data_IF_166949842761
#
_entry.id   IF_166949842761
#
_cell.length_a   1.000
_cell.length_b   1.000
_cell.length_c   1.000
_cell.angle_alpha   90.00
_cell.angle_beta   90.00
_cell.angle_gamma   90.00
#
_symmetry.space_group_name_H-M   'P 1'
#
loop_
_entity.id
_entity.type
_entity.pdbx_description
1 polymer ?
#
# COMPACT_ATOMS: atom_id res chain seq x y z
N UNK A 1 -18.61 -12.41 19.02
CA UNK A 1 -18.21 -13.01 18.20
C UNK A 1 -16.56 -13.50 18.94
N UNK A 2 -15.78 -14.97 18.22
CA UNK A 2 -14.85 -15.41 18.47
C UNK A 2 -13.86 -14.44 17.33
N UNK A 3 -12.91 -14.11 18.37
CA UNK A 3 -11.94 -13.10 18.36
C UNK A 3 -10.50 -14.39 17.68
N UNK A 4 -9.95 -13.89 16.70
CA UNK A 4 -8.57 -14.58 15.76
C UNK A 4 -7.48 -14.28 16.57
N UNK A 5 -6.86 -14.70 17.11
CA UNK A 5 -4.99 -14.15 17.07
C UNK A 5 -3.81 -14.39 15.83
N UNK A 6 -3.76 -13.65 15.91
CA UNK A 6 -3.32 -12.77 14.61
C UNK A 6 -1.58 -14.00 14.33
N UNK A 7 -1.35 -14.46 13.30
CA UNK A 7 -0.13 -14.97 13.08
C UNK A 7 1.53 -13.87 13.36
N UNK A 8 2.72 -14.74 14.16
CA UNK A 8 3.39 -13.83 13.73
C UNK A 8 3.52 -13.18 12.57
N UNK A 9 4.14 -12.33 12.72
CA UNK A 9 4.36 -11.44 11.05
C UNK A 9 3.49 -10.60 10.63
N UNK A 10 2.01 -10.66 11.29
CA UNK A 10 1.19 -9.53 10.47
C UNK A 10 1.80 -8.28 10.94
N UNK A 11 1.71 -7.34 9.92
CA UNK A 11 1.10 -7.92 8.56
C UNK A 11 2.29 -8.31 7.80
N UNK A 12 1.84 -8.87 6.65
CA UNK A 12 2.74 -9.60 5.76
C UNK A 12 3.52 -8.78 4.76
N UNK A 13 2.64 -7.67 4.06
CA UNK A 13 2.63 -7.10 2.79
C UNK A 13 3.64 -4.94 4.24
N UNK A 14 4.69 -4.92 3.35
CA UNK A 14 4.88 -3.76 3.62
C UNK A 14 4.00 -2.43 3.22
N UNK A 15 3.89 -0.93 4.09
CA UNK A 15 3.12 -0.32 3.05
C UNK A 15 3.39 1.22 4.13
N UNK A 16 2.68 2.09 3.91
CA UNK A 16 2.36 2.96 4.71
C UNK A 16 0.91 3.04 5.34
N UNK A 17 0.95 2.66 6.55
CA UNK A 17 0.20 1.96 7.47
C UNK A 17 0.11 2.21 9.19
N UNK A 18 -0.10 2.19 10.04
CA UNK A 18 0.20 2.26 11.15
C UNK A 18 -1.27 0.83 12.18
N UNK A 19 -0.35 -0.10 12.39
CA UNK A 19 -1.36 -1.14 12.99
C UNK A 19 -1.70 -1.05 14.33
N UNK A 20 -3.10 -0.92 14.73
CA UNK A 20 -3.50 -0.47 15.78
C UNK A 20 -4.32 -2.05 16.70
N UNK A 21 -5.60 -2.11 17.53
CA UNK A 21 -5.71 -3.56 17.76
C UNK A 21 -6.11 -4.49 17.15
N UNK A 22 -5.23 -5.63 17.07
CA UNK A 22 -5.36 -6.64 16.17
C UNK A 22 -6.79 -7.41 16.21
N UNK A 23 -7.51 -7.32 17.12
CA UNK A 23 -8.82 -7.62 17.25
C UNK A 23 -9.98 -7.34 16.93
N UNK A 24 -9.75 -5.96 16.33
CA UNK A 24 -10.77 -4.75 15.79
C UNK A 24 -11.44 -5.69 14.64
N UNK A 25 -13.00 -5.16 14.15
CA UNK A 25 -13.53 -5.48 12.71
C UNK A 25 -13.17 -4.34 11.65
N UNK A 26 -12.42 -3.49 11.91
CA UNK A 26 -12.45 -2.35 11.32
C UNK A 26 -10.90 -2.12 10.89
N UNK A 27 -10.55 -1.84 9.76
CA UNK A 27 -9.57 -1.43 8.43
C UNK A 27 -10.06 -0.01 7.82
N UNK A 28 -8.91 0.73 8.08
CA UNK A 28 -9.04 2.37 7.50
C UNK A 28 -8.40 2.28 6.44
N UNK A 29 -8.82 2.72 5.01
CA UNK A 29 -8.11 2.79 4.15
C UNK A 29 -8.24 4.13 3.74
N UNK A 30 -6.98 5.07 3.58
CA UNK A 30 -6.87 6.59 2.90
C UNK A 30 -6.29 6.32 1.65
N UNK A 31 -7.37 7.16 0.77
CA UNK A 31 -6.61 7.32 -0.52
C UNK A 31 -5.81 8.48 -0.45
N UNK A 32 -4.49 7.96 -0.97
CA UNK A 32 -3.04 8.96 -1.38
C UNK A 32 -3.28 9.06 -2.95
N UNK A 33 -3.82 10.58 -2.94
CA UNK A 33 -3.68 11.25 -4.37
C UNK A 33 -2.78 11.74 -5.00
N UNK A 34 -1.94 11.85 -4.31
CA UNK A 34 -0.18 12.03 -4.57
C UNK A 34 0.87 10.86 -4.80
N UNK A 35 1.59 11.70 -5.80
CA UNK A 35 2.93 10.70 -5.92
C UNK A 35 3.92 11.18 -5.27
N UNK A 36 3.81 12.66 -5.08
CA UNK A 36 5.42 13.05 -4.17
C UNK A 36 5.38 12.42 -2.92
N UNK A 37 6.94 12.28 -2.53
CA UNK A 37 7.25 11.98 -1.21
C UNK A 37 6.84 12.25 -0.18
N UNK A 38 6.37 13.90 0.12
CA UNK A 38 5.65 14.37 1.35
C UNK A 38 4.01 13.71 0.99
N UNK A 39 3.78 13.16 2.33
CA UNK A 39 2.73 13.05 2.39
C UNK A 39 1.88 14.05 3.24
N UNK A 40 0.62 14.37 2.43
CA UNK A 40 -0.29 15.87 3.07
C UNK A 40 -0.27 15.60 4.74
N UNK A 41 -0.44 16.57 5.15
CA UNK A 41 -0.35 16.62 6.40
C UNK A 41 -1.90 15.61 6.98
N UNK A 42 -2.81 16.37 6.43
CA UNK A 42 -4.34 16.01 7.10
C UNK A 42 -4.74 14.50 6.37
N UNK A 43 -3.71 13.74 5.55
CA UNK A 43 -3.77 12.42 5.08
C UNK A 43 -3.51 11.90 5.87
N UNK A 44 -1.97 12.46 6.54
CA UNK A 44 -1.62 11.47 7.68
C UNK A 44 -2.16 11.39 8.88
N UNK A 45 -2.84 12.47 9.78
CA UNK A 45 -3.90 12.56 10.61
C UNK A 45 -4.94 11.74 10.68
N UNK A 46 -5.29 11.50 9.78
CA UNK A 46 -6.65 10.55 9.40
C UNK A 46 -5.79 9.28 9.39
N UNK A 47 -4.93 8.62 8.80
CA UNK A 47 -4.48 7.42 9.27
C UNK A 47 -3.88 6.93 10.47
N UNK A 48 -3.48 8.00 11.08
CA UNK A 48 -3.43 8.05 12.67
C UNK A 48 -4.79 7.81 13.18
N UNK A 49 -5.46 8.70 13.50
CA UNK A 49 -6.78 9.12 13.54
C UNK A 49 -7.80 7.26 13.01
N UNK A 50 -7.55 6.98 12.29
CA UNK A 50 -8.32 5.15 12.32
C UNK A 50 -7.89 4.50 13.22
N UNK A 51 -6.22 4.25 13.92
CA UNK A 51 -6.05 3.70 14.69
C UNK A 51 -6.51 4.16 16.12
N UNK A 52 -6.64 5.39 16.32
CA UNK A 52 -6.71 5.81 17.34
C UNK A 52 -8.44 5.92 17.90
N UNK A 53 -9.48 5.74 16.64
CA UNK A 53 -10.57 5.65 16.82
C UNK A 53 -10.77 4.04 17.00
N UNK A 54 -10.01 3.13 16.90
CA UNK A 54 -9.48 1.54 16.80
C UNK A 54 -9.56 0.65 16.08
N UNK A 55 -8.98 1.22 14.91
CA UNK A 55 -9.21 0.00 13.64
C UNK A 55 -8.52 -0.53 14.19
N UNK A 56 -8.12 -2.00 13.51
CA UNK A 56 -7.03 -3.02 13.24
C UNK A 56 -5.78 -2.64 12.65
N UNK A 57 -6.19 -1.78 11.86
CA UNK A 57 -5.09 -1.21 10.64
C UNK A 57 -5.54 -0.11 10.30
N UNK A 58 -4.53 0.70 9.81
CA UNK A 58 -5.00 2.60 9.39
C UNK A 58 -4.21 2.49 8.25
N UNK A 59 -4.35 2.88 6.82
CA UNK A 59 -2.92 3.12 6.00
C UNK A 59 -3.44 3.54 4.60
N UNK A 60 -2.53 3.83 4.06
CA UNK A 60 -2.65 4.71 2.60
C UNK A 60 -2.92 3.54 1.30
N UNK A 61 -3.84 3.90 0.69
CA UNK A 61 -4.08 3.51 -0.92
C UNK A 61 -3.45 4.71 -2.01
N UNK A 62 -2.84 3.96 -2.34
CA UNK A 62 -2.34 5.05 -3.78
C UNK A 62 -2.41 4.45 -5.49
N UNK A 63 -2.51 3.48 -5.50
CA UNK A 63 -2.54 2.29 -6.84
C UNK A 63 -3.46 1.42 -6.85
N UNK A 64 -4.33 1.70 -7.40
CA UNK A 64 -5.01 0.26 -8.40
C UNK A 64 -4.82 -1.34 -8.39
N UNK A 65 -3.82 -1.56 -8.61
CA UNK A 65 -2.83 -2.66 -8.55
C UNK A 65 -2.42 -3.22 -7.79
N UNK A 66 -1.04 -3.06 -7.97
CA UNK A 66 0.07 -3.32 -6.26
C UNK A 66 -0.23 -2.81 -5.26
N UNK A 67 -0.66 -1.51 -4.78
CA UNK A 67 -1.51 -1.24 -3.83
C UNK A 67 -2.80 -1.78 -3.36
N UNK A 68 -3.76 -1.99 -4.22
CA UNK A 68 -4.72 -3.17 -4.12
C UNK A 68 -4.37 -4.36 -3.29
N UNK A 69 -3.94 -5.06 -4.29
CA UNK A 69 -3.20 -6.61 -3.60
C UNK A 69 -2.20 -6.74 -2.16
N UNK A 70 -1.90 -5.71 -1.79
CA UNK A 70 -1.00 -5.29 -0.86
C UNK A 70 -2.29 -5.51 0.62
N UNK A 71 -3.23 -4.16 0.62
CA UNK A 71 -4.47 -4.76 1.03
C UNK A 71 -5.32 -5.40 1.30
N UNK A 72 -5.42 -6.22 0.11
CA UNK A 72 -6.06 -8.05 0.50
C UNK A 72 -5.17 -8.72 1.07
N UNK A 73 -3.70 -8.54 1.01
CA UNK A 73 -3.02 -9.51 1.86
C UNK A 73 -2.97 -9.03 3.22
N UNK A 74 -2.95 -7.69 3.53
CA UNK A 74 -3.12 -7.90 4.68
C UNK A 74 -4.43 -7.68 5.41
N UNK A 75 -5.16 -7.46 4.70
CA UNK A 75 -6.94 -7.10 5.61
C UNK A 75 -6.83 -8.72 5.23
N UNK A 76 -7.08 -9.74 4.57
CA UNK A 76 -7.22 -11.35 4.57
C UNK A 76 -6.27 -11.93 5.74
N UNK A 77 -4.75 -11.56 5.95
CA UNK A 77 -4.05 -12.16 7.19
C UNK A 77 -4.50 -11.98 8.51
N UNK A 78 -5.75 -10.92 8.49
CA UNK A 78 -6.68 -10.62 9.89
C UNK A 78 -7.71 -10.75 9.83
N UNK A 79 -8.32 -11.80 9.94
CA UNK A 79 -9.69 -12.65 9.97
C UNK A 79 -10.47 -12.22 10.99
N UNK A 80 -10.21 -10.96 11.83
CA UNK A 80 -11.01 -10.15 12.53
C UNK A 80 -11.80 -8.76 11.94
N UNK A 81 -10.75 -8.62 10.67
CA UNK A 81 -11.20 -7.66 9.91
C UNK A 81 -12.93 -7.06 8.84
N UNK A 82 -13.44 -6.72 9.45
CA UNK A 82 -14.78 -7.12 8.31
C UNK A 82 -15.35 -6.06 7.78
N UNK A 83 -14.73 -4.92 8.23
CA UNK A 83 -15.14 -3.03 7.83
C UNK A 83 -14.24 -2.93 6.72
N UNK A 84 -14.26 -2.02 5.94
CA UNK A 84 -13.37 -1.09 5.56
C UNK A 84 -14.20 0.60 5.46
N UNK A 85 -13.10 0.96 6.05
CA UNK A 85 -13.72 2.41 6.30
C UNK A 85 -12.74 3.50 5.12
N UNK A 86 -13.34 3.74 3.89
CA UNK A 86 -12.50 4.32 2.66
C UNK A 86 -13.13 5.68 2.96
N UNK A 87 -11.77 6.26 3.17
CA UNK A 87 -11.45 8.02 3.06
C UNK A 87 -10.43 8.81 2.15
N UNK A 88 -10.53 10.25 2.52
CA UNK A 88 -9.56 10.84 1.26
C UNK A 88 -10.04 11.28 0.28
N UNK A 89 -9.03 11.15 -0.77
CA UNK A 89 -9.23 11.82 -1.73
C UNK A 89 -9.28 10.70 -3.07
N UNK A 90 -10.25 10.79 -4.02
CA UNK A 90 -9.93 9.28 -5.42
C UNK A 90 -8.62 10.50 -5.67
N UNK A 91 -7.91 9.55 -6.95
CA UNK A 91 -6.58 9.81 -7.30
C UNK A 91 -7.37 10.05 -8.72
N UNK A 92 -7.00 11.24 -9.53
CA UNK A 92 -7.25 11.17 -10.87
C UNK A 92 -6.28 9.87 -11.71
N UNK A 93 -7.02 9.18 -12.39
CA UNK A 93 -6.59 8.53 -13.85
C UNK A 93 -6.44 7.26 -12.85
N UNK A 94 -5.54 6.92 -11.66
CA UNK A 94 -5.57 5.87 -10.97
C UNK A 94 -6.53 5.13 -10.39
N UNK A 95 -7.50 6.14 -9.62
CA UNK A 95 -8.77 5.54 -9.01
C UNK A 95 -8.83 4.27 -8.29
N UNK A 96 -7.97 4.14 -7.28
CA UNK A 96 -7.71 3.16 -6.76
C UNK A 96 -8.73 2.95 -5.57
N UNK A 97 -9.37 4.42 -5.16
CA UNK A 97 -10.79 4.08 -4.06
C UNK A 97 -12.08 3.55 -5.40
N UNK A 98 -12.20 3.97 -6.01
CA UNK A 98 -13.30 3.11 -7.06
C UNK A 98 -13.03 1.61 -7.30
N UNK A 99 -11.59 1.57 -8.28
CA UNK A 99 -11.16 0.44 -8.31
C UNK A 99 -11.20 -0.37 -6.57
N UNK A 100 -11.24 -0.04 -5.37
CA UNK A 100 -11.47 -1.04 -4.41
C UNK A 100 -13.43 -1.42 -4.23
N UNK A 101 -13.66 -0.61 -4.44
CA UNK A 101 -15.32 -0.39 -4.31
C UNK A 101 -15.68 -1.52 -5.33
N UNK A 102 -15.38 -1.10 -6.61
CA UNK A 102 -15.37 -2.22 -7.67
C UNK A 102 -15.01 -3.51 -7.70
N UNK A 103 -13.94 -3.78 -6.61
CA UNK A 103 -12.94 -5.17 -6.97
C UNK A 103 -13.79 -5.94 -5.45
N UNK A 104 -14.64 -4.96 -4.69
CA UNK A 104 -15.67 -5.65 -3.29
C UNK A 104 -17.13 -6.35 -4.31
N UNK A 105 -17.11 -5.47 -4.99
CA UNK A 105 -18.58 -5.60 -5.51
C UNK A 105 -18.38 -6.93 -6.74
N UNK A 106 -17.84 -6.54 -7.79
CA UNK A 106 -17.83 -7.39 -8.82
C UNK A 106 -17.05 -8.50 -9.13
N UNK A 107 -15.56 -8.01 -8.44
CA UNK A 107 -15.05 -8.94 -8.24
C UNK A 107 -13.49 -8.69 -9.73
N UNK A 108 -12.91 -9.79 -10.14
CA UNK A 108 -12.26 -9.66 -11.29
C UNK A 108 -12.71 -10.64 -12.49
N UNK A 109 -12.13 -10.17 -13.69
CA UNK A 109 -12.14 -11.66 -15.00
C UNK A 109 -10.81 -12.01 -15.04
N UNK A 110 -11.47 -13.39 -15.77
CA UNK A 110 -10.03 -14.09 -16.16
C UNK A 110 -8.67 -13.63 -16.79
N UNK A 111 -9.11 -12.51 -17.22
CA UNK A 111 -7.37 -11.70 -17.32
C UNK A 111 -6.66 -11.04 -15.80
N UNK A 112 -7.70 -11.07 -14.62
CA UNK A 112 -7.38 -10.70 -13.52
C UNK A 112 -7.77 -8.92 -13.36
N UNK A 113 -8.36 -8.80 -14.48
CA UNK A 113 -8.94 -6.92 -14.48
C UNK A 113 -10.26 -7.06 -13.46
N UNK A 114 -9.79 -6.18 -12.81
CA UNK A 114 -11.07 -5.55 -11.97
C UNK A 114 -12.58 -4.80 -12.55
N UNK A 115 -13.90 -5.34 -12.49
CA UNK A 115 -14.71 -5.59 -13.27
C UNK A 115 -15.30 -4.53 -13.13
N UNK A 116 -15.58 -3.68 -14.56
CA UNK A 116 -16.16 -2.33 -14.49
C UNK A 116 -15.07 -1.27 -13.99
N UNK A 117 -13.64 -1.23 -13.38
CA UNK A 117 -12.78 -0.18 -13.12
C UNK A 117 -12.71 0.71 -14.34
N UNK A 118 -12.76 2.12 -14.36
CA UNK A 118 -12.20 2.58 -15.50
C UNK A 118 -10.62 3.53 -15.10
N UNK A 119 -10.12 2.68 -14.09
CA UNK A 119 -8.58 3.23 -13.95
C UNK A 119 -7.69 2.77 -15.21
N UNK A 120 -6.51 3.04 -15.41
CA UNK A 120 -5.77 2.94 -15.93
C UNK A 120 -4.88 1.43 -16.08
N UNK A 121 -4.60 1.00 -15.06
CA UNK A 121 -4.13 -0.51 -15.04
C UNK A 121 -4.46 -1.36 -13.70
N UNK A 122 -6.15 -1.46 -13.78
CA UNK A 122 -7.06 -2.03 -12.32
C UNK A 122 -6.16 -3.40 -12.61
N UNK A 123 -5.24 -4.15 -12.89
CA UNK A 123 -4.97 -5.98 -12.94
C UNK A 123 -4.17 -6.34 -11.54
N UNK A 124 -5.14 -7.28 -11.24
CA UNK A 124 -4.15 -8.09 -9.48
C UNK A 124 -3.66 -9.16 -9.98
N UNK A 125 -2.39 -8.93 -10.25
CA UNK A 125 -1.56 -10.33 -10.96
C UNK A 125 -0.58 -10.62 -10.19
N UNK A 126 -0.26 -10.52 -9.23
CA UNK A 126 0.91 -11.25 -8.09
C UNK A 126 0.25 -11.47 -7.44
N UNK A 127 -1.34 -11.74 -6.70
CA UNK A 127 -1.66 -12.47 -5.85
C UNK A 127 -2.62 -13.81 -6.44
N UNK A 128 -3.53 -14.41 -6.04
CA UNK A 128 -4.04 -15.58 -6.52
C UNK A 128 -5.74 -14.93 -6.41
N UNK A 129 -6.67 -15.54 -7.02
CA UNK A 129 -7.95 -15.52 -7.29
C UNK A 129 -8.59 -15.88 -6.11
N UNK A 130 -8.26 -16.77 -5.52
CA UNK A 130 -8.53 -17.30 -3.90
C UNK A 130 -8.23 -16.61 -2.91
N UNK A 131 -7.19 -15.87 -3.19
CA UNK A 131 -7.21 -14.29 -1.83
C UNK A 131 -8.06 -13.39 -2.42
N UNK A 132 -8.48 -13.13 -3.93
CA UNK A 132 -9.30 -11.71 -4.10
C UNK A 132 -10.82 -12.38 -3.64
N UNK A 133 -11.25 -13.54 -3.76
CA UNK A 133 -12.43 -14.41 -3.22
C UNK A 133 -12.56 -14.33 -1.77
N UNK A 134 -11.53 -14.57 -1.10
CA UNK A 134 -11.80 -14.71 0.46
C UNK A 134 -11.82 -13.03 0.43
N UNK A 135 -11.14 -12.08 0.03
CA UNK A 135 -11.30 -10.56 0.54
C UNK A 135 -12.41 -10.40 -0.11
N UNK A 136 -13.10 -10.29 -0.86
CA UNK A 136 -14.63 -10.11 -0.90
C UNK A 136 -15.48 -10.67 -0.05
N UNK A 137 -15.45 -12.10 0.59
CA UNK A 137 -16.56 -13.01 1.23
C UNK A 137 -15.89 -12.42 2.85
N UNK A 138 -15.00 -12.23 2.84
CA UNK A 138 -14.76 -11.13 4.51
C UNK A 138 -15.03 -9.84 4.58
N UNK A 139 -15.08 -9.48 3.82
CA UNK A 139 -15.21 -7.65 3.89
C UNK A 139 -16.71 -7.59 3.60
N UNK A 140 -17.26 -7.71 4.82
CA UNK A 140 -19.25 -7.68 4.65
C UNK A 140 -19.55 -6.07 4.36
N UNK A 141 -18.53 -5.23 4.60
CA UNK A 141 -18.93 -4.02 3.82
C UNK A 141 -17.84 -2.57 3.62
N UNK A 142 -17.97 -1.74 2.79
CA UNK A 142 -17.07 -0.91 2.76
C UNK A 142 -17.91 0.82 2.72
N UNK A 143 -17.30 1.37 3.81
CA UNK A 143 -18.35 2.64 4.36
C UNK A 143 -17.57 3.58 3.65
N UNK A 144 -17.90 3.73 2.56
CA UNK A 144 -17.34 4.93 1.35
C UNK A 144 -17.96 6.35 1.85
N UNK A 145 -16.82 7.10 2.68
CA UNK A 145 -16.24 8.60 2.22
C UNK A 145 -15.82 9.21 1.94
N UNK A 146 -15.18 8.47 0.49
CA UNK A 146 -14.10 9.23 -0.67
C UNK A 146 -15.04 10.37 -1.24
N UNK A 147 -13.73 11.32 -1.24
CA UNK A 147 -13.94 12.67 -1.91
C UNK A 147 -13.99 12.07 -3.50
N UNK A 148 -14.53 13.29 -4.28
CA UNK A 148 -14.35 13.20 -5.20
C UNK A 148 -12.39 13.35 -5.73
N UNK A 149 -11.98 13.82 -7.06
CA UNK A 149 -10.53 14.31 -7.20
C UNK A 149 -10.67 15.96 -6.77
N UNK A 150 -9.27 15.87 -6.39
CA UNK A 150 -9.48 17.57 -6.02
C UNK A 150 -10.06 18.52 -5.10
N UNK A 151 -10.82 17.40 -4.34
CA UNK A 151 -11.48 18.05 -3.22
C UNK A 151 -10.70 18.43 -1.94
N UNK A 152 -10.77 19.89 -1.72
CA UNK A 152 -10.24 20.67 -0.52
C UNK A 152 -11.01 20.98 0.85
N UNK A 153 -12.65 20.63 0.69
CA UNK A 153 -12.63 21.36 1.82
C UNK A 153 -12.93 19.91 2.75
N UNK A 154 -12.09 20.07 4.15
CA UNK A 154 -11.87 19.31 5.32
C UNK A 154 -12.91 19.32 5.65
N UNK A 155 -14.08 19.42 5.12
CA UNK A 155 -15.70 19.26 5.91
C UNK A 155 -15.99 18.23 5.27
N UNK A 156 -15.59 17.58 3.72
CA UNK A 156 -16.60 16.98 3.56
C UNK A 156 -16.21 15.43 4.21
N UNK A 157 -16.93 14.54 3.76
CA UNK A 157 -17.23 13.49 3.96
C UNK A 157 -15.79 12.53 4.19
N UNK A 158 -14.87 12.62 3.57
CA UNK A 158 -13.54 11.79 3.73
C UNK A 158 -12.66 12.45 3.79
N UNK A 159 -12.21 13.67 3.85
CA UNK A 159 -11.49 14.48 4.76
C UNK A 159 -11.95 14.75 6.40
N UNK A 160 -13.09 14.67 6.70
CA UNK A 160 -13.55 15.36 8.48
C UNK A 160 -13.10 14.37 9.20
N UNK A 161 -12.05 14.68 10.25
CA UNK A 161 -11.65 13.83 10.85
C UNK A 161 -12.60 12.99 12.13
N UNK A 162 -13.74 13.95 12.28
CA UNK A 162 -15.21 13.29 13.18
C UNK A 162 -15.68 12.45 12.39
N UNK A 163 -16.02 12.86 10.84
CA UNK A 163 -16.92 11.55 10.27
C UNK A 163 -16.29 10.50 10.30
N UNK A 164 -14.84 10.12 10.15
CA UNK A 164 -13.87 9.46 10.00
C UNK A 164 -14.38 8.21 11.64
N UNK A 165 -14.01 9.01 12.36
CA UNK A 165 -14.06 8.44 13.90
C UNK A 165 -15.23 7.99 14.16
N UNK A 166 -16.59 9.14 13.31
CA UNK A 166 -17.67 8.13 13.85
C UNK A 166 -18.04 6.91 12.82
N UNK A 167 -17.60 6.58 11.67
CA UNK A 167 -17.71 5.43 10.62
C UNK A 167 -16.98 4.65 11.42
N UNK A 168 -15.64 4.67 11.79
CA UNK A 168 -15.07 3.59 12.55
C UNK A 168 -15.68 2.97 13.98
N UNK A 169 -16.35 3.91 14.35
CA UNK A 169 -17.17 3.76 15.79
C UNK A 169 -18.42 2.85 15.38
N UNK A 170 -18.91 3.65 14.40
CA UNK A 170 -20.23 2.97 13.87
C UNK A 170 -20.00 1.05 13.73
N UNK A 171 -19.16 1.05 12.86
CA UNK A 171 -18.60 -0.10 12.81
C UNK A 171 -18.53 -1.51 13.76
N UNK A 172 -18.51 -0.71 15.32
CA UNK A 172 -18.32 -1.52 16.64
C UNK A 172 -19.69 -1.81 17.08
N UNK A 173 -20.72 -1.43 16.56
CA UNK A 173 -21.71 -1.72 17.18
C UNK A 173 -22.50 -3.06 16.59
N UNK A 174 -23.04 -3.30 17.85
CA UNK A 174 -23.72 -4.99 17.97
C UNK A 174 -24.55 -5.51 16.75
N UNK A 175 -25.48 -4.56 16.80
CA UNK A 175 -26.55 -4.97 15.86
C UNK A 175 -26.60 -4.53 14.09
N UNK A 176 -25.46 -4.11 13.27
CA UNK A 176 -25.31 -3.47 12.57
C UNK A 176 -25.44 -4.63 11.08
N UNK A 177 -25.65 -6.01 11.26
CA UNK A 177 -25.93 -6.24 10.08
C UNK A 177 -26.11 -8.21 11.07
N UNK A 178 -26.84 -9.01 10.44
CA UNK A 178 -27.22 -10.32 10.30
C UNK A 178 -25.66 -11.04 9.68
N UNK A 179 -24.81 -11.61 10.59
CA UNK A 179 -23.22 -12.11 9.87
C UNK A 179 -23.55 -13.70 10.33
N UNK A 180 -25.11 -14.31 9.78
CA UNK A 180 -25.40 -15.30 9.85
C UNK A 180 -24.25 -15.90 9.15
N UNK A 181 -24.09 -16.01 7.97
CA UNK A 181 -23.42 -16.41 6.85
C UNK A 181 -22.12 -16.46 7.24
N UNK A 182 -21.02 -15.09 8.08
CA UNK A 182 -20.04 -14.74 8.39
C UNK A 182 -19.43 -15.47 9.62
N UNK A 183 -20.28 -15.83 10.26
CA UNK A 183 -19.54 -16.87 11.55
C UNK A 183 -19.36 -18.68 10.74
N UNK A 184 -19.65 -18.68 9.69
CA UNK A 184 -19.44 -19.85 9.28
C UNK A 184 -17.96 -20.24 8.60
N UNK A 185 -18.11 -18.60 7.71
CA UNK A 185 -17.12 -18.26 7.23
C UNK A 185 -16.04 -18.11 7.84
N UNK A 186 -15.81 -17.35 9.56
CA UNK A 186 -14.92 -17.18 10.03
C UNK A 186 -13.87 -18.99 10.47
N UNK A 187 -14.19 -18.93 9.44
CA UNK A 187 -13.10 -20.43 9.53
C UNK A 187 -12.06 -19.87 8.90
N UNK A 188 -11.33 -19.33 9.95
CA UNK A 188 -9.97 -18.97 9.85
C UNK A 188 -9.22 -20.58 10.10
N UNK A 189 -10.19 -21.48 9.45
CA UNK A 189 -10.49 -22.78 9.00
C UNK A 189 -9.86 -23.29 7.72
N UNK A 190 -9.48 -22.22 7.21
CA UNK A 190 -9.22 -22.46 5.45
C UNK A 190 -7.23 -22.44 6.07
N UNK A 191 -6.62 -23.51 5.81
CA UNK A 191 -5.59 -23.66 5.43
C UNK A 191 -5.05 -23.17 4.15
N UNK A 192 -4.66 -21.57 4.39
CA UNK A 192 -4.21 -20.48 3.79
C UNK A 192 -2.83 -20.72 3.19
N UNK A 193 -2.65 -22.46 2.72
CA UNK A 193 -1.15 -22.18 2.21
C UNK A 193 -0.05 -21.31 1.28
N UNK A 194 -0.94 -20.45 0.48
CA UNK A 194 0.14 -19.57 0.07
C UNK A 194 0.37 -18.54 0.80
N UNK A 195 -0.78 -17.86 1.72
CA UNK A 195 -0.55 -16.55 2.59
C UNK A 195 0.20 -16.78 3.80
N UNK A 196 0.32 -18.81 4.44
CA UNK A 196 0.67 -18.99 5.61
C UNK A 196 2.27 -18.93 4.65
N UNK A 197 2.69 -19.54 3.52
CA UNK A 197 3.78 -19.72 3.08
C UNK A 197 4.97 -18.48 2.77
N UNK A 198 3.91 -17.45 2.47
CA UNK A 198 4.62 -16.12 2.60
C UNK A 198 4.96 -15.38 3.59
N UNK A 199 4.32 -15.60 4.88
CA UNK A 199 4.38 -15.66 6.13
C UNK A 199 5.52 -16.21 6.73
N UNK A 200 5.77 -17.43 6.44
CA UNK A 200 6.60 -18.18 6.94
C UNK A 200 7.62 -17.90 5.96
N UNK A 201 7.84 -17.78 4.85
CA UNK A 201 9.02 -17.13 3.93
C UNK A 201 9.34 -16.01 4.81
N UNK A 202 8.50 -14.78 4.86
CA UNK A 202 9.04 -13.78 5.32
C UNK A 202 9.95 -14.06 6.84
N UNK A 203 8.87 -14.59 7.66
CA UNK A 203 9.81 -15.20 9.20
C UNK A 203 10.78 -15.92 9.38
N UNK A 204 11.08 -16.63 8.07
CA UNK A 204 12.28 -17.71 8.16
C UNK A 204 13.88 -16.71 7.62
N UNK A 205 12.88 -15.61 7.31
CA UNK A 205 14.27 -14.52 6.28
C UNK A 205 15.03 -13.89 7.77
N UNK A 206 16.24 -14.31 7.84
CA UNK A 206 16.64 -13.52 9.07
C UNK A 206 16.24 -12.36 8.98
N UNK A 207 15.85 -11.34 10.29
CA UNK A 207 15.70 -9.78 9.97
C UNK A 207 16.86 -8.91 9.78
N UNK A 208 17.25 -8.70 8.79
CA UNK A 208 18.11 -7.60 8.63
C UNK A 208 17.38 -6.68 9.19
N UNK A 209 17.90 -6.16 10.27
CA UNK A 209 17.65 -4.64 10.77
C UNK A 209 17.09 -3.62 9.78
N UNK A 210 16.26 -3.28 9.33
CA UNK A 210 16.02 -2.21 8.21
C UNK A 210 16.82 -0.67 9.54
N UNK A 211 17.57 -0.45 8.85
CA UNK A 211 17.80 0.85 9.79
C UNK A 211 17.05 1.29 8.51
N UNK A 212 16.75 2.87 9.34
CA UNK A 212 15.48 3.98 8.68
C UNK A 212 16.96 4.55 7.37
N UNK A 213 16.19 4.26 5.97
CA UNK A 213 17.03 5.48 5.43
C UNK A 213 17.41 3.92 3.93
N UNK A 214 18.08 3.17 3.95
CA UNK A 214 17.84 2.02 2.86
C UNK A 214 17.64 1.03 1.97
N UNK A 215 15.97 1.77 1.66
CA UNK A 215 15.49 0.98 0.65
C UNK A 215 16.66 0.79 -0.64
N UNK A 216 17.06 0.21 -1.37
CA UNK A 216 17.89 -0.27 -2.66
C UNK A 216 17.12 0.73 -3.37
N UNK A 217 15.95 0.57 -3.33
CA UNK A 217 15.27 1.80 -4.20
C UNK A 217 15.11 3.38 -3.92
N UNK A 218 15.11 3.51 -2.92
CA UNK A 218 15.51 4.65 -2.33
C UNK A 218 16.90 5.39 -2.21
N UNK A 219 17.58 4.85 -2.59
CA UNK A 219 19.24 4.79 -2.57
C UNK A 219 19.44 5.06 -3.96
N UNK A 220 18.87 4.38 -5.15
CA UNK A 220 18.74 4.99 -6.34
C UNK A 220 18.18 6.07 -6.88
N UNK A 221 16.88 6.42 -6.35
CA UNK A 221 16.55 7.79 -6.12
C UNK A 221 17.19 8.94 -5.99
N UNK A 222 18.20 8.78 -4.54
CA UNK A 222 18.68 9.14 -4.09
C UNK A 222 20.19 9.85 -4.97
N UNK A 223 21.03 8.66 -5.70
CA UNK A 223 22.03 8.83 -6.59
C UNK A 223 21.45 9.48 -7.78
N UNK A 224 20.54 9.74 -8.22
CA UNK A 224 20.10 10.27 -9.46
C UNK A 224 19.96 11.66 -8.99
N UNK A 225 19.80 12.07 -7.97
CA UNK A 225 19.74 13.64 -7.66
C UNK A 225 21.07 14.38 -8.53
N UNK A 226 21.94 13.73 -8.03
CA UNK A 226 23.74 14.05 -8.66
C UNK A 226 24.12 13.61 -9.82
N UNK A 227 23.14 12.55 -10.58
CA UNK A 227 23.48 12.52 -11.81
C UNK A 227 22.91 13.50 -13.12
N UNK A 228 23.86 13.60 -14.27
CA UNK A 228 23.70 14.83 -14.82
C UNK A 228 22.12 15.14 -15.75
N UNK A 229 21.80 13.70 -16.00
CA UNK A 229 19.66 13.81 -16.11
C UNK A 229 20.11 14.26 -17.37
N UNK A 230 21.39 14.02 -18.26
CA UNK A 230 21.18 14.00 -19.60
C UNK A 230 20.51 13.25 -20.73
N UNK A 231 20.08 11.81 -19.76
CA UNK A 231 19.90 10.48 -20.56
C UNK A 231 20.75 10.42 -21.78
N UNK A 232 21.88 10.63 -21.71
CA UNK A 232 22.77 10.48 -23.17
C UNK A 232 23.12 9.14 -23.83
N UNK A 233 22.60 7.61 -22.88
CA UNK A 233 22.98 6.55 -23.08
C UNK A 233 24.66 6.12 -23.16
N UNK A 234 25.53 7.53 -22.81
CA UNK A 234 26.94 6.35 -23.05
C UNK A 234 27.54 5.83 -22.01
N UNK A 235 26.76 5.68 -21.11
CA UNK A 235 26.92 4.43 -19.87
C UNK A 235 26.50 3.37 -20.55
N UNK A 236 25.30 3.09 -21.50
CA UNK A 236 25.28 1.73 -21.71
C UNK A 236 23.59 1.85 -21.34
N UNK A 237 22.73 2.53 -20.69
CA UNK A 237 21.70 2.22 -19.95
C UNK A 237 20.81 3.49 -20.58
N UNK A 238 19.57 3.33 -20.55
CA UNK A 238 18.66 4.41 -21.54
C UNK A 238 18.32 5.47 -20.74
N UNK A 239 18.23 5.46 -19.45
CA UNK A 239 18.30 6.74 -18.68
C UNK A 239 19.34 6.87 -17.59
N UNK A 240 19.35 8.04 -16.87
CA UNK A 240 20.43 8.40 -16.01
C UNK A 240 19.95 7.83 -14.61
N UNK A 241 18.50 7.72 -14.67
CA UNK A 241 17.26 6.79 -13.40
C UNK A 241 17.83 5.62 -13.61
N UNK A 242 17.91 5.30 -14.71
CA UNK A 242 18.26 3.63 -14.47
C UNK A 242 19.57 3.10 -14.63
N UNK A 243 20.61 4.06 -14.76
CA UNK A 243 21.99 3.70 -14.10
C UNK A 243 22.28 3.80 -12.74
N UNK A 244 21.73 4.86 -11.76
CA UNK A 244 21.21 4.87 -10.42
C UNK A 244 21.12 3.81 -9.83
N UNK A 245 19.91 3.21 -10.62
CA UNK A 245 19.41 1.66 -9.69
C UNK A 245 20.60 1.12 -9.70
N UNK A 246 21.24 0.51 -11.10
CA UNK A 246 21.90 -0.41 -11.39
C UNK A 246 23.33 -0.02 -10.45
N UNK A 247 23.63 1.47 -10.25
CA UNK A 247 24.55 1.81 -9.15
C UNK A 247 24.10 1.32 -7.86
N UNK A 248 23.17 1.69 -7.48
CA UNK A 248 22.61 1.67 -6.18
C UNK A 248 22.68 0.06 -5.81
N UNK A 249 22.76 -1.19 -6.77
CA UNK A 249 22.33 -2.67 -6.56
C UNK A 249 24.22 -2.93 -7.19
N UNK A 250 24.61 -2.13 -7.07
CA UNK A 250 26.27 -2.72 -7.52
C UNK A 250 26.52 -3.24 -8.36
N UNK A 251 25.75 -3.34 -10.09
CA UNK A 251 25.48 -3.85 -11.05
C UNK A 251 26.23 -2.93 -12.38
N UNK A 252 27.00 -1.63 -11.72
CA UNK A 252 27.84 -0.52 -12.29
C UNK A 252 28.39 0.13 -11.47
N UNK A 253 29.60 0.87 -11.98
CA UNK A 253 30.31 1.92 -11.54
C UNK A 253 30.21 3.55 -11.80
N UNK A 254 31.31 3.93 -10.80
CA UNK A 254 30.65 5.17 -11.52
C UNK A 254 31.40 5.61 -12.55
N UNK A 255 33.10 5.01 -12.59
CA UNK A 255 33.59 5.30 -13.85
C UNK A 255 32.72 4.96 -15.59
N UNK A 256 31.78 4.33 -15.05
CA UNK A 256 30.99 3.53 -16.22
C UNK A 256 29.49 5.01 -16.55
N UNK A 257 29.83 5.92 -16.36
CA UNK A 257 29.29 7.47 -16.84
C UNK A 257 30.41 8.34 -17.44
N UNK A 258 30.75 8.47 -18.74
CA UNK A 258 31.86 9.45 -19.14
C UNK A 258 31.25 10.72 -18.72
N UNK A 259 30.27 11.30 -17.92
CA UNK A 259 29.74 12.41 -18.44
C UNK A 259 30.06 12.85 -16.51
N UNK A 260 30.34 11.93 -15.75
CA UNK A 260 30.83 12.08 -14.73
C UNK A 260 32.38 13.07 -14.39
N UNK A 261 32.63 12.32 -15.42
CA UNK A 261 34.53 12.60 -14.94
C UNK A 261 34.75 14.06 -16.06
N UNK A 262 33.47 15.02 -16.59
CA UNK A 262 33.76 16.33 -16.84
C UNK A 262 34.13 17.34 -15.74
N UNK A 263 34.81 18.17 -15.70
CA UNK A 263 35.29 19.19 -14.41
C UNK A 263 33.96 19.52 -13.64
N UNK A 264 32.79 19.83 -14.61
CA UNK A 264 31.78 20.40 -14.08
C UNK A 264 30.90 19.72 -13.37
N UNK A 265 30.97 18.19 -13.02
CA UNK A 265 30.06 17.42 -12.40
C UNK A 265 31.23 16.83 -10.95
N UNK A 266 32.50 17.23 -10.85
CA UNK A 266 33.20 16.82 -10.05
C UNK A 266 32.84 16.86 -8.80
N UNK A 267 32.22 17.82 -8.21
CA UNK A 267 31.50 18.08 -6.80
C UNK A 267 30.21 16.63 -6.78
N UNK A 268 29.38 16.47 -7.97
CA UNK A 268 28.51 15.28 -7.62
C UNK A 268 29.16 14.07 -7.77
N UNK A 269 29.87 13.89 -8.65
CA UNK A 269 30.95 12.95 -8.34
C UNK A 269 31.29 12.64 -7.42
N UNK A 270 31.95 13.46 -6.57
CA UNK A 270 32.21 13.03 -4.87
C UNK A 270 31.43 12.71 -3.88
N UNK A 271 30.20 13.47 -4.29
CA UNK A 271 29.05 13.64 -3.56
C UNK A 271 28.51 11.72 -3.59
N UNK A 272 28.10 11.22 -4.73
CA UNK A 272 28.21 9.88 -5.68
C UNK A 272 29.21 9.09 -4.55
N UNK A 273 30.27 8.87 -4.63
CA UNK A 273 31.24 8.25 -4.11
C UNK A 273 30.69 8.16 -2.42
N UNK A 274 30.39 8.92 -1.70
CA UNK A 274 30.58 9.24 -0.28
C UNK A 274 29.54 8.46 -0.12
N UNK A 275 28.28 8.43 -0.78
CA UNK A 275 26.73 7.72 -0.71
C UNK A 275 27.02 6.57 -0.82
N UNK A 276 27.92 6.03 -1.72
CA UNK A 276 28.48 4.73 -2.10
C UNK A 276 28.69 3.67 -0.93
N UNK A 277 29.67 4.55 -0.33
CA UNK A 277 30.49 3.73 0.73
C UNK A 277 29.41 3.58 2.25
#
# INVERSE_FOLDING_TARGET
MLKVKLAEGYPPEEGRYVRGNDYSPVAVCVILDTFDFAIPPELNELVMLGTDSGAAISGMLQTENVGLEKIICNVVANPNIRYIVLCGRESSGHLPGESLLLLKQNGVDESRLIVGSTALTPYLSNIPIELIDRFRKQIVSIVNLLCKPGERDTKAPGLNPKILEEAVRSCYQENPVVFRDYTLYDMGAYPETAILHKIVSKLNQPQQAIEPGKSKVGMGLTLHKFLPKTDCKKCGRKTCLAFAIDLSKGKCHLEDCPILDQPEFTGDRQALAKLLE
#
